data_IF_760191750172
#
_entry.id   IF_760191750172
#
_cell.length_a   1.000
_cell.length_b   1.000
_cell.length_c   1.000
_cell.angle_alpha   90.00
_cell.angle_beta   90.00
_cell.angle_gamma   90.00
#
_symmetry.space_group_name_H-M   'P 1'
#
loop_
_entity.id
_entity.type
_entity.pdbx_description
1 polymer ?
#
# COMPACT_ATOMS: atom_id res chain seq x y z
N UNK A 1 -9.41 20.55 -29.55
CA UNK A 1 -8.07 19.64 -30.10
C UNK A 1 -8.78 18.67 -29.81
N UNK A 2 -8.37 17.43 -31.26
CA UNK A 2 -9.64 16.33 -31.25
C UNK A 2 -7.83 15.14 -31.00
N UNK A 3 -7.94 13.71 -30.79
CA UNK A 3 -6.79 12.94 -30.88
C UNK A 3 -7.18 11.33 -29.93
N UNK A 4 -8.90 11.14 -30.47
CA UNK A 4 -8.99 9.71 -29.95
C UNK A 4 -9.75 9.35 -31.39
N UNK A 5 -8.84 8.81 -32.43
CA UNK A 5 -9.48 7.97 -33.62
C UNK A 5 -7.97 7.54 -34.50
N UNK A 6 -7.83 6.68 -34.24
CA UNK A 6 -6.69 5.83 -34.69
C UNK A 6 -6.35 4.27 -34.70
N UNK A 7 -7.47 3.23 -34.17
CA UNK A 7 -7.48 1.68 -34.19
C UNK A 7 -8.81 1.16 -34.42
N UNK A 8 -9.18 0.94 -36.19
CA UNK A 8 -10.07 -0.01 -36.56
C UNK A 8 -9.18 -0.50 -37.36
N UNK A 9 -8.72 -1.04 -37.49
CA UNK A 9 -7.93 -1.80 -38.33
C UNK A 9 -8.86 -3.08 -39.27
N UNK A 10 -9.58 -2.19 -40.33
CA UNK A 10 -10.91 -3.22 -40.35
C UNK A 10 -9.83 -4.82 -41.19
N UNK A 11 -10.21 -5.67 -40.17
CA UNK A 11 -9.91 -6.73 -40.20
C UNK A 11 -10.99 -8.16 -41.37
N UNK A 12 -10.95 -7.54 -43.10
CA UNK A 12 -11.49 -8.39 -43.64
C UNK A 12 -10.84 -10.00 -43.70
N UNK A 13 -11.49 -10.82 -43.31
CA UNK A 13 -11.27 -11.89 -43.61
C UNK A 13 -12.13 -12.48 -44.48
N UNK A 14 -11.45 -12.58 -45.90
CA UNK A 14 -12.56 -13.09 -46.78
C UNK A 14 -12.68 -14.60 -46.92
N UNK A 15 -13.40 -14.69 -46.47
CA UNK A 15 -14.01 -16.56 -46.56
C UNK A 15 -13.31 -16.62 -47.67
N UNK A 16 -13.05 -17.90 -48.45
CA UNK A 16 -13.14 -18.87 -49.54
C UNK A 16 -14.30 -19.75 -48.63
N UNK A 17 -15.13 -19.62 -49.48
CA UNK A 17 -16.82 -20.59 -49.36
C UNK A 17 -15.92 -21.70 -50.40
N UNK A 18 -15.57 -23.09 -50.26
CA UNK A 18 -15.06 -24.32 -50.78
C UNK A 18 -16.61 -25.39 -50.66
N UNK A 19 -17.62 -25.52 -51.10
CA UNK A 19 -18.32 -26.66 -51.90
C UNK A 19 -18.27 -26.18 -53.29
N UNK A 20 -18.49 -27.78 -54.14
CA UNK A 20 -18.71 -28.91 -53.98
C UNK A 20 -18.20 -29.79 -55.01
N UNK A 21 -17.74 -30.55 -54.98
CA UNK A 21 -18.12 -31.62 -55.80
C UNK A 21 -17.44 -31.58 -57.52
N UNK A 22 -16.64 -32.59 -58.01
CA UNK A 22 -17.11 -33.30 -58.95
C UNK A 22 -14.80 -33.67 -59.43
N UNK A 23 -14.38 -35.16 -59.20
CA UNK A 23 -13.99 -36.30 -59.24
C UNK A 23 -12.72 -35.83 -60.23
N UNK A 24 -12.08 -36.09 -59.35
CA UNK A 24 -10.49 -37.21 -59.63
C UNK A 24 -9.43 -37.84 -58.89
N UNK A 25 -8.87 -39.05 -59.06
CA UNK A 25 -8.59 -39.56 -57.61
C UNK A 25 -6.45 -39.34 -57.53
N UNK A 26 -6.70 -40.12 -56.23
CA UNK A 26 -5.15 -39.77 -56.32
C UNK A 26 -4.06 -38.39 -55.55
N UNK A 27 -3.70 -39.06 -54.45
CA UNK A 27 -2.56 -38.87 -53.52
C UNK A 27 -2.09 -38.59 -52.13
N UNK A 28 -1.80 -39.35 -51.50
CA UNK A 28 -1.35 -39.28 -49.96
C UNK A 28 -1.45 -37.76 -49.36
N UNK A 29 -2.14 -37.64 -48.08
CA UNK A 29 -2.01 -37.18 -47.16
C UNK A 29 -0.76 -36.97 -46.35
N UNK A 30 -0.02 -35.56 -47.08
CA UNK A 30 0.90 -35.18 -46.02
C UNK A 30 0.25 -33.97 -45.36
N UNK A 31 0.14 -34.24 -44.45
CA UNK A 31 -0.39 -33.58 -43.02
C UNK A 31 0.97 -32.14 -42.21
N UNK A 32 1.64 -31.49 -43.38
CA UNK A 32 2.72 -30.53 -43.09
C UNK A 32 1.97 -29.54 -41.57
N UNK A 33 2.72 -30.62 -40.81
CA UNK A 33 2.33 -29.02 -39.05
C UNK A 33 3.22 -28.01 -39.51
N UNK A 34 2.37 -26.99 -39.47
CA UNK A 34 2.54 -25.55 -40.03
C UNK A 34 3.51 -25.41 -38.49
N UNK A 35 4.52 -25.49 -38.37
CA UNK A 35 5.52 -25.21 -36.85
C UNK A 35 5.50 -23.32 -37.18
N UNK A 36 4.21 -22.63 -36.06
CA UNK A 36 4.13 -21.23 -36.49
C UNK A 36 5.63 -20.52 -36.22
N UNK A 37 6.54 -19.94 -36.80
CA UNK A 37 7.85 -19.45 -36.88
C UNK A 37 7.11 -18.25 -36.20
N UNK A 38 7.12 -18.05 -34.62
CA UNK A 38 7.12 -16.28 -34.17
C UNK A 38 8.33 -15.67 -34.54
N UNK A 39 7.86 -14.73 -35.56
CA UNK A 39 8.59 -13.91 -35.79
C UNK A 39 8.69 -12.62 -34.77
N UNK A 40 9.93 -12.23 -33.78
CA UNK A 40 9.96 -11.47 -32.89
C UNK A 40 10.67 -10.25 -33.52
N UNK A 41 9.98 -9.31 -33.56
CA UNK A 41 10.55 -8.06 -34.32
C UNK A 41 11.59 -7.78 -33.27
N UNK A 42 12.82 -6.79 -34.34
CA UNK A 42 13.89 -5.99 -33.55
C UNK A 42 13.58 -4.92 -32.02
N UNK A 43 12.21 -4.47 -32.55
CA UNK A 43 11.98 -3.35 -31.62
C UNK A 43 11.70 -3.93 -30.16
N UNK A 44 11.25 -5.42 -29.80
CA UNK A 44 10.55 -6.08 -28.76
C UNK A 44 12.53 -6.16 -28.24
N UNK A 45 13.51 -6.39 -28.69
CA UNK A 45 14.68 -6.91 -27.84
C UNK A 45 14.96 -5.38 -27.47
N UNK A 46 15.00 -4.24 -28.63
CA UNK A 46 15.58 -2.99 -27.12
C UNK A 46 14.65 -2.74 -26.27
N UNK A 47 12.96 -2.87 -26.33
CA UNK A 47 12.12 -2.48 -25.45
C UNK A 47 12.33 -3.16 -24.21
N UNK A 48 12.89 -4.69 -24.99
CA UNK A 48 12.82 -5.27 -23.55
C UNK A 48 14.20 -5.64 -22.53
N UNK A 49 15.43 -4.96 -23.70
CA UNK A 49 16.78 -4.17 -23.31
C UNK A 49 16.65 -3.17 -22.35
N UNK A 50 15.90 -2.59 -22.51
CA UNK A 50 15.28 -1.03 -21.86
C UNK A 50 15.00 -1.44 -20.69
N UNK A 51 13.81 -2.14 -20.70
CA UNK A 51 13.05 -2.45 -19.53
C UNK A 51 13.82 -3.36 -17.65
N UNK A 52 14.84 -3.98 -18.84
CA UNK A 52 15.93 -4.83 -18.42
C UNK A 52 16.58 -3.92 -17.35
N UNK A 53 17.37 -2.40 -18.03
CA UNK A 53 18.16 -1.54 -17.53
C UNK A 53 17.34 -0.73 -16.35
N UNK A 54 15.71 -0.71 -16.88
CA UNK A 54 15.41 0.63 -16.04
C UNK A 54 14.61 0.23 -14.90
N UNK A 55 14.02 -1.17 -14.99
CA UNK A 55 13.43 -1.86 -13.82
C UNK A 55 14.19 -1.96 -12.44
N UNK A 56 15.82 -2.68 -12.49
CA UNK A 56 16.16 -3.03 -11.16
C UNK A 56 16.54 -1.77 -10.54
N UNK A 57 17.05 -0.67 -11.45
CA UNK A 57 17.27 1.21 -10.94
C UNK A 57 15.89 1.47 -9.86
N UNK A 58 14.38 1.35 -11.01
CA UNK A 58 13.30 1.75 -10.08
C UNK A 58 13.37 1.14 -8.71
N UNK A 59 13.77 -0.73 -9.18
CA UNK A 59 13.59 -1.28 -7.58
C UNK A 59 14.82 -0.78 -6.60
N UNK A 60 16.08 -0.44 -6.84
CA UNK A 60 16.91 -0.13 -5.81
C UNK A 60 16.77 1.57 -5.47
N UNK A 61 15.84 2.49 -6.47
CA UNK A 61 15.36 3.67 -5.96
C UNK A 61 14.32 3.63 -4.92
N UNK A 62 13.28 2.91 -5.22
CA UNK A 62 12.40 2.44 -4.28
C UNK A 62 11.94 1.94 -2.57
N UNK A 63 13.42 0.96 -2.99
CA UNK A 63 14.23 0.03 -1.67
C UNK A 63 14.39 1.26 -0.75
N UNK A 64 15.66 2.51 -1.87
CA UNK A 64 16.28 3.47 -1.00
C UNK A 64 15.07 4.02 -0.06
N UNK A 65 13.97 4.51 -0.95
CA UNK A 65 13.22 5.64 -0.27
C UNK A 65 12.42 4.69 0.89
N UNK A 66 11.86 3.68 0.16
CA UNK A 66 11.66 2.89 1.88
C UNK A 66 12.29 2.72 2.83
N UNK A 67 13.65 2.61 2.67
CA UNK A 67 14.41 2.90 3.80
C UNK A 67 14.56 3.96 4.18
N UNK A 68 14.62 5.10 3.59
CA UNK A 68 14.37 6.26 4.25
C UNK A 68 13.47 6.17 5.07
N UNK A 69 12.71 6.48 4.62
CA UNK A 69 11.31 6.60 4.82
C UNK A 69 11.29 5.93 6.64
N UNK A 70 11.61 4.61 6.24
CA UNK A 70 11.64 3.76 7.53
C UNK A 70 12.10 4.35 9.08
N UNK A 71 13.15 4.97 8.17
CA UNK A 71 14.39 5.22 9.46
C UNK A 71 13.93 6.48 9.99
N UNK A 72 13.07 7.17 8.92
CA UNK A 72 12.73 8.97 9.51
C UNK A 72 11.00 8.42 10.44
N UNK A 73 10.54 7.15 9.96
CA UNK A 73 9.06 6.52 10.87
C UNK A 73 9.49 6.41 12.32
N UNK A 74 10.70 5.14 12.14
CA UNK A 74 11.12 4.76 13.52
C UNK A 74 11.98 5.84 14.53
N UNK A 75 12.64 6.55 13.39
CA UNK A 75 13.96 7.61 14.16
C UNK A 75 13.33 8.65 14.97
N UNK A 76 11.85 9.14 14.77
CA UNK A 76 12.03 10.50 15.25
C UNK A 76 10.44 10.53 16.76
N UNK A 77 10.46 9.18 17.18
CA UNK A 77 9.75 8.33 18.81
C UNK A 77 10.34 8.63 19.73
N UNK A 78 9.70 9.57 20.87
CA UNK A 78 10.04 9.32 22.17
C UNK A 78 10.93 8.63 22.79
N UNK A 79 10.80 6.97 21.73
CA UNK A 79 11.16 5.80 22.51
C UNK A 79 12.59 5.70 22.31
N UNK A 80 13.38 6.66 21.25
CA UNK A 80 14.49 6.70 20.30
C UNK A 80 15.67 7.88 21.65
N UNK A 81 14.24 8.34 22.58
CA UNK A 81 14.94 9.28 23.64
C UNK A 81 15.15 10.62 23.02
N UNK A 82 15.10 11.80 23.70
CA UNK A 82 16.00 13.17 23.41
C UNK A 82 17.85 12.73 23.64
N UNK A 83 18.36 13.92 23.30
CA UNK A 83 19.66 13.66 23.06
C UNK A 83 20.36 13.88 24.33
N UNK A 84 19.62 14.42 25.24
CA UNK A 84 19.34 15.40 27.16
C UNK A 84 19.46 14.19 27.85
N UNK A 85 18.71 12.74 27.02
CA UNK A 85 18.32 11.94 28.08
C UNK A 85 19.79 11.30 28.50
N UNK A 86 19.38 10.30 30.07
CA UNK A 86 20.47 9.41 30.11
C UNK A 86 20.37 8.46 29.49
N UNK A 87 21.93 7.78 28.75
CA UNK A 87 21.45 6.35 28.00
C UNK A 87 21.00 5.22 28.74
N UNK A 88 21.47 4.88 30.00
CA UNK A 88 20.95 3.70 30.65
C UNK A 88 19.45 4.07 30.70
N UNK A 89 18.70 4.53 31.18
CA UNK A 89 17.62 4.85 31.35
C UNK A 89 16.88 4.66 29.90
N UNK A 90 17.26 4.67 28.92
CA UNK A 90 16.33 4.43 27.30
C UNK A 90 15.95 2.91 27.14
N UNK A 91 16.65 1.91 28.03
CA UNK A 91 16.51 0.80 28.04
C UNK A 91 14.97 0.12 28.74
N UNK A 92 15.07 1.11 29.94
CA UNK A 92 14.12 0.82 31.17
C UNK A 92 12.51 1.48 30.51
N UNK A 93 12.81 2.79 30.05
CA UNK A 93 11.50 3.23 29.30
C UNK A 93 10.56 2.32 28.59
N UNK A 94 9.12 2.92 28.72
CA UNK A 94 8.21 1.74 27.92
C UNK A 94 6.94 3.25 27.42
N UNK A 95 6.14 3.33 26.01
CA UNK A 95 5.76 4.01 25.47
C UNK A 95 4.16 3.62 25.89
N UNK A 96 3.46 4.05 26.48
CA UNK A 96 2.18 3.60 26.24
C UNK A 96 1.04 4.94 25.65
N UNK A 97 0.37 4.32 24.90
CA UNK A 97 -0.57 5.13 24.51
C UNK A 97 -2.17 4.99 24.95
N UNK A 98 -2.22 6.33 25.92
CA UNK A 98 -3.40 6.58 26.53
C UNK A 98 -3.95 7.69 25.67
N UNK A 99 -5.66 7.44 25.25
CA UNK A 99 -6.26 8.13 25.17
C UNK A 99 -6.89 9.45 26.01
N UNK A 100 -7.07 10.69 26.00
CA UNK A 100 -6.67 11.79 27.05
C UNK A 100 -8.62 12.46 26.18
N UNK A 101 -9.48 12.66 26.76
CA UNK A 101 -10.42 13.36 26.70
C UNK A 101 -10.64 14.88 27.21
N UNK A 102 -10.68 15.58 26.04
CA UNK A 102 -10.77 16.86 26.36
C UNK A 102 -11.60 17.51 25.91
N UNK A 103 -12.50 17.73 26.13
CA UNK A 103 -13.46 18.64 25.68
C UNK A 103 -14.89 18.35 26.75
N UNK A 104 -14.93 19.68 26.68
CA UNK A 104 -16.29 20.45 27.88
C UNK A 104 -17.54 20.81 26.50
N UNK A 105 -18.45 19.81 26.58
CA UNK A 105 -19.25 19.50 25.85
C UNK A 105 -20.94 20.80 26.44
N UNK A 106 -21.82 20.57 26.03
CA UNK A 106 -23.24 21.51 26.59
C UNK A 106 -23.80 20.52 26.46
N UNK A 107 -24.70 20.12 27.62
CA UNK A 107 -26.36 19.89 28.08
C UNK A 107 -27.38 20.64 27.77
N UNK A 108 -28.31 19.79 26.68
CA UNK A 108 -29.52 20.88 26.58
C UNK A 108 -30.32 21.75 27.14
N UNK A 109 -30.20 21.65 28.25
CA UNK A 109 -30.32 22.92 29.45
C UNK A 109 -29.26 23.62 29.82
N UNK A 110 -28.25 23.64 28.68
CA UNK A 110 -27.07 24.67 28.59
C UNK A 110 -25.92 24.80 29.83
N UNK A 111 -26.18 23.36 30.95
CA UNK A 111 -24.96 22.98 31.63
C UNK A 111 -23.53 22.79 30.86
N UNK A 112 -22.46 22.87 31.44
CA UNK A 112 -21.28 21.86 30.70
C UNK A 112 -20.81 20.42 31.60
N UNK A 113 -20.45 19.51 30.35
CA UNK A 113 -20.25 18.29 30.48
C UNK A 113 -18.74 17.99 30.19
N UNK A 114 -17.88 17.24 31.11
CA UNK A 114 -16.83 16.66 30.35
C UNK A 114 -17.15 14.83 29.00
N UNK A 115 -17.09 15.00 28.33
CA UNK A 115 -16.86 13.70 27.74
C UNK A 115 -15.89 12.64 28.50
N UNK A 116 -16.43 11.59 29.30
CA UNK A 116 -15.81 10.60 29.58
C UNK A 116 -16.59 9.58 29.07
N UNK A 117 -15.40 8.29 28.78
CA UNK A 117 -15.70 7.11 28.41
C UNK A 117 -15.85 6.14 29.61
N UNK A 118 -16.70 5.53 29.16
CA UNK A 118 -16.93 4.13 30.13
C UNK A 118 -15.77 3.19 29.87
N UNK A 119 -15.16 3.00 30.98
CA UNK A 119 -14.10 1.62 31.28
C UNK A 119 -13.01 2.45 31.06
N UNK A 120 -13.00 3.90 30.69
CA UNK A 120 -11.42 4.35 30.71
C UNK A 120 -11.00 5.05 31.71
N UNK A 121 -9.48 5.30 32.62
CA UNK A 121 -9.18 6.16 33.30
C UNK A 121 -9.70 7.29 33.29
N UNK A 122 -10.61 8.11 35.05
CA UNK A 122 -10.72 9.30 34.57
C UNK A 122 -9.33 9.94 35.59
N UNK A 123 -9.50 11.05 35.32
CA UNK A 123 -7.70 11.94 35.82
C UNK A 123 -8.43 13.19 36.80
N UNK A 124 -9.70 13.74 35.88
CA UNK A 124 -10.27 14.98 36.55
C UNK A 124 -11.36 14.89 36.48
N UNK A 125 -12.14 15.84 37.44
CA UNK A 125 -13.93 15.11 38.08
C UNK A 125 -14.01 15.81 39.06
N UNK A 126 -15.11 15.51 39.98
CA UNK A 126 -15.09 15.93 41.33
C UNK A 126 -14.55 14.54 42.28
N UNK A 127 -13.72 15.08 43.69
CA UNK A 127 -13.02 14.20 44.00
C UNK A 127 -13.49 12.85 43.98
N UNK A 128 -12.69 11.86 43.35
CA UNK A 128 -13.07 10.22 43.82
C UNK A 128 -12.24 9.44 43.84
N UNK A 129 -12.42 8.36 44.86
CA UNK A 129 -11.42 6.75 44.71
C UNK A 129 -10.59 6.75 43.41
N UNK A 130 -11.59 6.46 42.73
CA UNK A 130 -11.21 6.29 41.34
C UNK A 130 -10.42 6.98 40.35
N UNK A 131 -10.42 8.34 40.78
CA UNK A 131 -9.14 9.43 40.14
C UNK A 131 -8.38 9.15 40.92
N UNK A 132 -8.07 9.17 42.19
CA UNK A 132 -6.66 8.63 42.83
C UNK A 132 -6.40 7.55 42.79
N UNK A 133 -6.95 6.81 42.38
CA UNK A 133 -6.54 5.31 41.94
C UNK A 133 -5.68 5.17 40.47
N UNK A 134 -6.55 5.95 39.80
CA UNK A 134 -5.57 6.90 38.44
C UNK A 134 -4.98 6.94 38.13
N UNK A 135 -4.84 7.80 39.05
CA UNK A 135 -3.37 9.02 39.24
C UNK A 135 -2.25 8.22 39.88
N UNK A 136 -2.69 7.38 40.80
CA UNK A 136 -1.63 6.55 41.98
C UNK A 136 -0.98 5.65 40.54
N UNK A 137 -2.04 5.35 39.60
CA UNK A 137 -1.08 4.12 38.87
C UNK A 137 -0.59 4.75 37.39
N UNK A 138 -1.33 5.87 37.26
CA UNK A 138 0.57 6.46 36.24
C UNK A 138 1.42 6.90 36.67
N UNK A 139 1.42 6.97 37.97
CA UNK A 139 2.62 7.70 38.93
C UNK A 139 3.58 6.77 39.33
N UNK A 140 3.06 5.09 39.20
CA UNK A 140 3.37 3.81 40.16
C UNK A 140 5.26 4.15 39.07
N UNK A 141 5.32 4.40 37.62
CA UNK A 141 6.79 4.06 37.28
C UNK A 141 7.79 5.32 37.41
N UNK A 142 7.59 6.62 38.31
CA UNK A 142 8.40 7.04 38.97
C UNK A 142 9.11 6.43 40.19
#
# INVERSE_FOLDING_TARGET
MSFIKLFWADKTTKYVSVEDGSDTEDRATVTTSHSSKVSISRSFYFVSLFLFAVFPVLIIALFVLHSRLADVQINNGFLKGFTTELDPIKSVISEQTVRFTGGLHFHKNGTLYQETIEGEPQYVGNPSPEIDAAWSQLLKGE
#
